data_IF_776751157204
#
_entry.id   IF_776751157204
#
_cell.length_a   1.000
_cell.length_b   1.000
_cell.length_c   1.000
_cell.angle_alpha   90.00
_cell.angle_beta   90.00
_cell.angle_gamma   90.00
#
_symmetry.space_group_name_H-M   'P 1'
#
loop_
_entity.id
_entity.type
_entity.pdbx_description
1 polymer ?
#
# COMPACT_ATOMS: atom_id res chain seq x y z
N UNK A 1 -4.58 4.05 6.06
CA UNK A 1 -5.42 3.03 5.23
C UNK A 1 -4.66 2.08 5.57
N UNK A 2 -5.34 0.86 5.31
CA UNK A 2 -4.41 -0.35 5.41
C UNK A 2 -4.28 -0.21 4.06
N UNK A 3 -2.69 -0.80 3.57
CA UNK A 3 -2.07 -1.32 2.42
C UNK A 3 -3.77 -1.92 1.63
N UNK A 4 -3.67 -1.66 0.48
CA UNK A 4 -4.81 -2.26 -0.51
C UNK A 4 -4.70 -3.64 -1.05
N UNK A 5 -4.35 -4.43 0.24
CA UNK A 5 -4.25 -6.11 0.02
C UNK A 5 -5.60 -6.13 -0.66
N UNK A 6 -5.27 -6.52 -1.90
CA UNK A 6 -6.62 -7.06 -2.43
C UNK A 6 -6.21 -8.57 -3.41
N UNK A 7 -6.93 -8.99 -2.77
CA UNK A 7 -6.80 -10.64 -3.64
C UNK A 7 -6.42 -10.58 -5.08
N UNK A 8 -5.26 -11.44 -5.77
CA UNK A 8 -4.78 -11.20 -6.70
C UNK A 8 -5.77 -12.28 -7.57
N UNK A 9 -6.11 -12.96 -7.01
CA UNK A 9 -7.09 -13.91 -8.05
C UNK A 9 -8.60 -13.94 -7.62
N UNK A 10 -9.33 -12.95 -6.26
CA UNK A 10 -10.16 -12.14 -6.32
C UNK A 10 -10.88 -13.19 -4.50
N UNK A 11 -11.94 -13.91 -4.41
CA UNK A 11 -12.33 -14.31 -3.24
C UNK A 11 -11.64 -15.76 -2.87
N UNK A 12 -11.08 -15.93 -1.82
CA UNK A 12 -10.37 -17.09 -1.28
C UNK A 12 -9.33 -16.77 -1.47
N UNK A 13 -8.37 -15.79 -1.82
CA UNK A 13 -6.67 -15.34 -2.10
C UNK A 13 -6.42 -14.42 -1.26
N UNK A 14 -6.83 -13.76 -0.42
CA UNK A 14 -6.98 -12.48 0.35
C UNK A 14 -5.41 -12.67 0.90
N UNK A 15 -4.79 -13.56 1.11
CA UNK A 15 -3.45 -13.74 1.44
C UNK A 15 -2.39 -14.01 0.48
N UNK A 16 -2.70 -13.94 -0.65
CA UNK A 16 -1.84 -14.41 -1.63
C UNK A 16 -0.74 -13.71 -2.07
N UNK A 17 -0.99 -12.20 -2.02
CA UNK A 17 -0.06 -11.17 -2.46
C UNK A 17 1.20 -11.36 -1.06
N UNK A 18 0.60 -11.16 -0.25
CA UNK A 18 1.23 -11.18 1.50
C UNK A 18 2.30 -12.19 0.63
N UNK A 19 2.06 -13.46 0.85
CA UNK A 19 2.82 -15.04 0.67
C UNK A 19 4.20 -14.54 -0.61
N UNK A 20 3.43 -14.01 -1.64
CA UNK A 20 3.89 -13.55 -3.35
C UNK A 20 5.76 -12.62 -2.44
N UNK A 21 5.41 -11.79 -1.81
CA UNK A 21 6.26 -10.69 -1.35
C UNK A 21 6.79 -11.18 0.09
N UNK A 22 7.14 -12.59 0.63
CA UNK A 22 7.56 -13.16 1.18
C UNK A 22 9.50 -12.87 1.55
N UNK A 23 10.07 -11.82 2.40
CA UNK A 23 11.43 -11.57 2.15
C UNK A 23 11.38 -9.91 2.03
N UNK A 24 10.32 -9.80 1.93
CA UNK A 24 10.28 -7.93 2.41
C UNK A 24 11.04 -7.82 3.26
N UNK A 25 11.56 -6.50 3.65
CA UNK A 25 12.21 -6.13 5.05
C UNK A 25 11.25 -5.85 6.06
N UNK A 26 9.74 -5.07 5.98
CA UNK A 26 8.89 -5.33 6.82
C UNK A 26 7.61 -4.81 6.01
N UNK A 27 6.62 -5.67 6.66
CA UNK A 27 5.09 -5.90 5.90
C UNK A 27 4.07 -5.31 7.30
N UNK A 28 3.29 -4.70 6.90
CA UNK A 28 2.12 -3.86 7.75
C UNK A 28 1.00 -4.58 7.55
N UNK A 29 0.57 -5.71 7.81
CA UNK A 29 -0.65 -6.44 7.94
C UNK A 29 -1.97 -6.15 8.42
N UNK A 30 -3.55 -6.04 8.12
CA UNK A 30 -4.29 -6.07 8.92
C UNK A 30 -4.71 -7.41 9.75
N UNK A 31 -5.28 -6.77 10.76
CA UNK A 31 -5.56 -8.10 11.67
C UNK A 31 -5.96 -9.16 11.30
N UNK A 32 -7.71 -9.14 10.28
CA UNK A 32 -7.83 -9.89 9.84
C UNK A 32 -7.26 -10.69 9.07
N UNK A 33 -6.13 -10.48 7.65
CA UNK A 33 -5.30 -10.95 6.97
C UNK A 33 -4.32 -11.44 8.14
N UNK A 34 -3.86 -11.01 9.44
CA UNK A 34 -2.95 -12.12 9.98
C UNK A 34 -3.88 -13.20 10.97
N UNK A 35 -4.96 -13.09 11.29
CA UNK A 35 -5.74 -14.09 11.46
C UNK A 35 -5.79 -15.34 10.83
N UNK A 36 -5.86 -15.19 9.07
CA UNK A 36 -5.65 -15.98 7.98
C UNK A 36 -4.65 -16.57 8.01
N UNK A 37 -3.20 -15.78 8.17
CA UNK A 37 -2.19 -16.10 7.96
C UNK A 37 -1.92 -17.23 8.97
N UNK A 38 -2.10 -16.85 10.73
CA UNK A 38 -2.14 -18.14 11.57
C UNK A 38 -2.38 -19.14 11.35
N UNK A 39 -3.91 -18.91 11.35
CA UNK A 39 -4.69 -20.15 11.00
C UNK A 39 -4.27 -20.95 9.76
N UNK A 40 -3.36 -20.56 8.52
CA UNK A 40 -2.69 -21.15 7.52
C UNK A 40 -1.85 -22.22 8.07
N UNK A 41 -1.44 -23.56 7.74
CA UNK A 41 -0.69 -24.49 8.14
C UNK A 41 0.66 -24.93 6.38
N UNK A 42 0.25 -23.62 5.58
CA UNK A 42 0.85 -23.91 3.94
C UNK A 42 2.15 -23.55 4.74
N UNK A 43 3.45 -23.47 3.72
CA UNK A 43 4.63 -23.80 3.55
C UNK A 43 5.14 -22.05 2.80
N UNK A 44 5.27 -21.44 3.99
CA UNK A 44 5.98 -20.02 3.06
C UNK A 44 7.05 -19.81 2.45
N UNK A 45 7.41 -20.08 1.25
CA UNK A 45 8.74 -19.79 0.49
C UNK A 45 9.47 -18.44 0.33
N UNK A 46 10.72 -17.96 0.75
CA UNK A 46 11.17 -16.80 0.54
C UNK A 46 11.22 -15.94 -0.93
N UNK A 47 10.26 -15.55 -1.20
CA UNK A 47 10.54 -15.31 -2.75
C UNK A 47 11.26 -14.01 -3.13
N UNK A 48 11.66 -13.10 -2.31
CA UNK A 48 12.48 -11.75 -2.24
C UNK A 48 13.82 -11.95 -1.22
N UNK A 49 14.82 -11.83 -2.07
CA UNK A 49 16.00 -11.77 -1.45
C UNK A 49 17.24 -10.94 -2.01
N UNK A 50 18.38 -10.41 -1.05
CA UNK A 50 18.75 -9.42 -1.72
C UNK A 50 20.12 -9.78 -3.11
N UNK A 51 20.71 -10.87 -2.90
CA UNK A 51 21.66 -11.38 -3.76
C UNK A 51 20.28 -11.45 -5.31
N UNK A 52 19.40 -12.35 -5.45
CA UNK A 52 18.72 -12.15 -6.36
C UNK A 52 18.19 -10.52 -6.93
N UNK A 53 17.80 -9.33 -6.44
CA UNK A 53 17.63 -8.04 -6.45
C UNK A 53 19.16 -7.61 -6.94
N UNK A 54 20.10 -7.76 -6.56
CA UNK A 54 21.37 -7.31 -7.08
C UNK A 54 21.91 -7.75 -7.98
N UNK A 55 21.08 -8.96 -8.71
CA UNK A 55 21.38 -9.79 -10.23
C UNK A 55 20.51 -9.17 -10.95
N UNK A 56 19.26 -8.99 -10.77
CA UNK A 56 18.48 -8.06 -11.44
C UNK A 56 19.36 -6.88 -12.63
N UNK A 57 18.42 -6.78 -14.11
CA UNK A 57 19.51 -6.47 -15.08
C UNK A 57 18.22 -5.08 -15.52
N UNK A 58 17.83 -4.60 -14.34
CA UNK A 58 16.71 -3.31 -14.09
C UNK A 58 17.75 -1.87 -14.58
N UNK A 59 17.27 -1.06 -14.91
CA UNK A 59 18.15 0.28 -15.30
C UNK A 59 17.51 0.96 -14.52
N UNK A 60 18.10 2.13 -13.43
CA UNK A 60 18.35 2.65 -13.20
C UNK A 60 16.95 3.57 -13.56
N UNK A 61 15.49 3.94 -13.30
CA UNK A 61 14.84 4.99 -13.62
C UNK A 61 15.20 6.39 -13.57
N UNK A 62 15.64 7.35 -14.11
CA UNK A 62 16.30 8.39 -14.38
C UNK A 62 17.63 8.90 -14.05
N UNK A 63 18.16 7.70 -14.08
CA UNK A 63 19.78 7.94 -13.99
C UNK A 63 20.28 8.04 -12.48
N UNK A 64 19.50 7.38 -11.84
CA UNK A 64 19.38 7.67 -10.33
C UNK A 64 18.99 8.74 -9.43
N UNK A 65 19.42 10.24 -10.17
CA UNK A 65 18.27 11.49 -9.83
C UNK A 65 17.19 12.09 -10.95
N UNK A 66 16.55 12.03 -10.46
CA UNK A 66 14.90 12.52 -10.76
C UNK A 66 14.53 14.25 -10.92
N UNK A 67 14.49 15.08 -11.59
CA UNK A 67 14.04 16.86 -10.97
C UNK A 67 12.24 16.49 -11.27
N UNK A 68 12.27 17.71 -11.11
CA UNK A 68 10.59 17.92 -10.98
C UNK A 68 9.84 17.60 -12.47
N UNK A 69 10.59 17.81 -13.32
CA UNK A 69 9.63 17.96 -14.62
C UNK A 69 10.13 16.23 -15.27
N UNK A 70 10.95 15.72 -15.11
CA UNK A 70 11.07 14.28 -15.63
C UNK A 70 10.21 13.06 -14.74
N UNK A 71 10.03 13.73 -13.33
CA UNK A 71 9.13 13.07 -12.04
C UNK A 71 7.56 13.23 -12.68
N UNK A 72 7.46 14.52 -13.23
CA UNK A 72 5.83 14.97 -13.39
C UNK A 72 5.55 14.47 -15.00
N UNK A 73 6.35 14.08 -15.68
CA UNK A 73 6.38 13.20 -17.03
C UNK A 73 6.11 11.80 -16.43
N UNK A 74 7.12 10.93 -16.27
CA UNK A 74 7.21 9.55 -15.65
C UNK A 74 5.56 9.25 -15.04
N UNK A 75 5.35 9.88 -14.08
CA UNK A 75 4.47 9.89 -13.34
C UNK A 75 3.31 9.83 -14.04
N UNK A 76 2.87 10.54 -15.32
CA UNK A 76 1.82 11.07 -15.94
C UNK A 76 1.70 10.02 -16.93
N UNK A 77 2.77 9.11 -16.77
CA UNK A 77 2.91 8.06 -18.11
C UNK A 77 2.29 7.03 -17.34
N UNK A 78 2.54 6.84 -16.25
CA UNK A 78 1.75 5.84 -15.17
C UNK A 78 0.12 5.99 -14.77
N UNK A 79 -0.51 5.57 -15.70
CA UNK A 79 -2.36 5.98 -15.71
C UNK A 79 -2.80 5.51 -14.84
N UNK A 80 -2.32 3.94 -14.00
CA UNK A 80 -2.53 3.67 -12.62
C UNK A 80 -1.52 4.11 -11.66
N UNK A 81 -0.78 4.94 -11.83
CA UNK A 81 -0.03 5.32 -10.44
C UNK A 81 -0.76 6.93 -10.54
N UNK A 82 -0.54 7.61 -11.50
CA UNK A 82 -1.73 8.92 -11.38
C UNK A 82 -3.18 9.11 -10.38
N UNK A 83 -4.31 8.10 -11.17
CA UNK A 83 -5.21 7.99 -10.83
C UNK A 83 -5.29 7.35 -9.25
N UNK A 84 -4.81 6.77 -9.42
CA UNK A 84 -4.62 6.11 -7.62
C UNK A 84 -4.29 6.74 -6.56
N UNK A 85 -3.32 7.76 -6.81
CA UNK A 85 -2.69 8.88 -6.40
C UNK A 85 -4.09 9.56 -5.95
N UNK A 86 -4.30 10.24 -6.89
CA UNK A 86 -5.59 11.33 -6.88
C UNK A 86 -6.75 10.84 -5.70
N UNK A 87 -6.97 9.43 -6.24
CA UNK A 87 -8.20 8.53 -5.83
C UNK A 87 -7.86 9.09 -4.08
N UNK A 88 -6.27 8.46 -3.52
CA UNK A 88 -6.25 8.13 -2.19
C UNK A 88 -5.86 9.72 -1.33
N UNK A 89 -5.68 10.54 -2.22
CA UNK A 89 -5.30 12.29 -1.90
C UNK A 89 -6.82 12.39 -1.22
N UNK A 90 -8.27 12.28 -2.08
CA UNK A 90 -9.58 12.49 -1.96
C UNK A 90 -10.34 12.05 -0.66
N UNK A 91 -9.93 10.91 -0.87
CA UNK A 91 -10.69 9.65 0.13
C UNK A 91 -9.73 10.51 1.77
N UNK A 92 -8.58 10.55 1.87
CA UNK A 92 -7.87 11.25 3.13
C UNK A 92 -8.61 12.94 3.33
N UNK A 93 -8.40 13.22 2.46
CA UNK A 93 -8.97 14.56 2.86
C UNK A 93 -10.80 14.26 2.94
N UNK A 94 -11.68 13.42 2.25
CA UNK A 94 -13.16 13.20 2.88
C UNK A 94 -12.88 12.70 4.97
N UNK A 95 -12.01 11.89 4.50
CA UNK A 95 -11.89 10.96 6.32
C UNK A 95 -11.42 12.14 7.11
N UNK A 96 -10.54 13.16 7.11
CA UNK A 96 -10.08 14.24 7.84
C UNK A 96 -11.35 14.99 7.89
N UNK A 97 -12.42 15.66 7.31
CA UNK A 97 -13.58 16.76 7.10
C UNK A 97 -14.23 15.65 8.04
N UNK A 98 -14.65 14.26 7.81
CA UNK A 98 -15.60 13.35 9.06
C UNK A 98 -14.93 13.36 10.60
N UNK A 99 -13.71 13.30 10.81
CA UNK A 99 -12.90 13.59 11.74
C UNK A 99 -13.41 14.41 12.50
N UNK A 100 -13.23 15.88 11.69
CA UNK A 100 -13.38 17.29 12.26
C UNK A 100 -14.37 17.37 12.64
N UNK A 101 -15.43 17.06 12.18
CA UNK A 101 -16.98 16.84 12.24
C UNK A 101 -17.45 16.41 13.81
N UNK A 102 -16.64 15.49 13.75
CA UNK A 102 -17.08 14.40 15.31
C UNK A 102 -16.07 14.95 16.45
N UNK A 103 -14.62 15.16 16.27
CA UNK A 103 -14.45 15.94 16.76
C UNK A 103 -14.94 17.62 17.38
N UNK A 104 -15.76 18.15 16.39
CA UNK A 104 -16.49 19.64 16.75
C UNK A 104 -18.00 19.15 17.31
N UNK A 105 -18.40 18.02 17.22
CA UNK A 105 -19.55 17.78 17.99
C UNK A 105 -19.65 17.40 19.26
N UNK A 106 -18.46 16.67 19.73
CA UNK A 106 -17.72 16.51 20.89
C UNK A 106 -17.69 16.99 21.84
N UNK A 107 -16.93 18.05 21.17
CA UNK A 107 -16.36 19.38 21.75
C UNK A 107 -17.43 20.42 22.17
N UNK A 108 -18.13 20.16 21.54
CA UNK A 108 -19.57 21.12 21.83
C UNK A 108 -20.75 20.66 22.61
N UNK A 109 -20.70 19.09 22.98
CA UNK A 109 -21.94 18.66 23.77
C UNK A 109 -20.61 18.40 25.14
N UNK A 110 -19.62 18.48 25.44
CA UNK A 110 -19.00 18.81 26.57
C UNK A 110 -19.08 20.22 27.16
N UNK A 111 -19.62 20.92 26.15
CA UNK A 111 -19.10 22.52 26.48
C UNK A 111 -20.82 23.39 27.15
N UNK A 112 -22.13 22.36 26.52
CA UNK A 112 -23.25 21.75 27.12
C UNK A 112 -23.73 21.48 28.58
#
# INVERSE_FOLDING_TARGET
>A
MPASWRPSRGPGFETDEIIALAGLDRMTIPAPLLEKLEASEEEVAQALDVDSAKSSDEEELGGGMMDEKEFRYFLNMDGCGTDKLAEGLRAFIGETDKLEKIIIAKVRENKA
#
